data_IF_102102641301
#
_entry.id   IF_102102641301
#
_cell.length_a   1.000
_cell.length_b   1.000
_cell.length_c   1.000
_cell.angle_alpha   90.00
_cell.angle_beta   90.00
_cell.angle_gamma   90.00
#
_symmetry.space_group_name_H-M   'P 1'
#
loop_
_entity.id
_entity.type
_entity.pdbx_description
1 polymer ?
#
# COMPACT_ATOMS: atom_id res chain seq x y z
N UNK A 1 -8.21 -8.46 -13.32
CA UNK A 1 -7.99 -8.82 -11.96
C UNK A 1 -8.71 -7.41 -10.71
N UNK A 2 -8.88 -6.51 -10.67
CA UNK A 2 -9.46 -5.39 -9.92
C UNK A 2 -11.06 -5.52 -9.90
N UNK A 3 -11.51 -6.01 -11.20
CA UNK A 3 -12.85 -5.88 -11.71
C UNK A 3 -13.43 -7.21 -11.20
N UNK A 4 -12.68 -8.53 -10.79
CA UNK A 4 -13.23 -9.37 -10.31
C UNK A 4 -13.23 -9.54 -8.84
N UNK A 5 -11.61 -9.01 -8.39
CA UNK A 5 -11.85 -8.88 -6.78
C UNK A 5 -12.88 -7.84 -6.20
N UNK A 6 -13.19 -6.63 -7.17
CA UNK A 6 -14.14 -5.94 -6.58
C UNK A 6 -16.11 -6.37 -6.68
N UNK A 7 -16.11 -8.05 -7.34
CA UNK A 7 -17.09 -8.83 -6.90
C UNK A 7 -16.79 -9.57 -5.91
N UNK A 8 -16.15 -9.85 -5.49
CA UNK A 8 -15.87 -10.69 -3.99
C UNK A 8 -17.19 -9.72 -3.16
N UNK A 9 -18.02 -10.70 -2.28
CA UNK A 9 -19.00 -9.87 -1.11
C UNK A 9 -18.28 -9.40 -0.18
N UNK A 10 -17.24 -9.58 0.56
CA UNK A 10 -15.94 -9.34 1.78
C UNK A 10 -15.73 -7.91 1.00
N UNK A 11 -14.95 -8.28 -0.03
CA UNK A 11 -14.68 -6.86 -0.41
C UNK A 11 -15.43 -5.95 -0.82
N UNK A 12 -16.77 -6.12 -1.54
CA UNK A 12 -17.76 -5.70 -1.79
C UNK A 12 -18.57 -4.86 -0.56
N UNK A 13 -18.75 -5.44 0.43
CA UNK A 13 -19.11 -4.95 1.87
C UNK A 13 -18.16 -3.87 2.65
N UNK A 14 -16.98 -4.35 2.25
CA UNK A 14 -15.54 -3.38 2.89
C UNK A 14 -15.94 -2.06 2.13
N UNK A 15 -15.91 -1.97 0.40
CA UNK A 15 -15.79 -0.77 -0.26
C UNK A 15 -17.26 -0.45 -0.02
N UNK A 16 -18.43 -0.53 0.23
CA UNK A 16 -19.58 0.31 0.67
C UNK A 16 -19.70 0.67 1.88
N UNK A 17 -18.92 -0.02 2.78
CA UNK A 17 -18.44 0.56 4.23
C UNK A 17 -17.74 2.12 4.10
N UNK A 18 -16.67 1.95 3.10
CA UNK A 18 -16.10 3.23 2.95
C UNK A 18 -16.78 4.51 2.17
N UNK A 19 -18.18 4.03 0.89
CA UNK A 19 -18.76 4.87 0.46
C UNK A 19 -19.47 5.71 1.06
N UNK A 20 -19.69 4.92 1.99
CA UNK A 20 -20.96 5.28 2.66
C UNK A 20 -20.27 6.81 4.16
N UNK A 21 -19.32 6.76 4.35
CA UNK A 21 -18.18 7.94 5.26
C UNK A 21 -17.21 8.56 4.18
N UNK A 22 -16.03 8.08 3.81
CA UNK A 22 -15.49 8.48 3.23
C UNK A 22 -15.63 10.34 2.24
N UNK A 23 -16.44 9.58 1.08
CA UNK A 23 -16.61 10.80 0.16
C UNK A 23 -17.62 12.00 1.05
N UNK A 24 -18.30 11.92 1.67
CA UNK A 24 -18.68 13.19 2.41
C UNK A 24 -18.02 14.00 3.82
N UNK A 25 -17.20 12.66 4.24
CA UNK A 25 -16.10 13.32 5.60
C UNK A 25 -14.89 14.19 5.01
N UNK A 26 -14.33 13.55 3.57
CA UNK A 26 -13.26 14.48 2.78
C UNK A 26 -13.96 15.48 2.58
N UNK A 27 -15.32 16.21 2.30
CA UNK A 27 -15.68 17.56 2.01
C UNK A 27 -15.96 18.44 3.08
N UNK A 28 -15.49 18.25 4.35
CA UNK A 28 -15.53 18.82 5.26
C UNK A 28 -15.21 20.30 5.40
N UNK A 29 -13.76 20.04 5.21
CA UNK A 29 -12.92 21.59 5.07
C UNK A 29 -13.80 22.35 4.23
N UNK A 30 -14.42 22.11 2.90
CA UNK A 30 -15.31 23.15 3.05
C UNK A 30 -16.49 22.98 2.99
N UNK A 31 -17.19 22.58 3.70
CA UNK A 31 -18.53 22.55 3.97
C UNK A 31 -18.97 21.58 5.15
N UNK A 32 -19.05 22.49 6.15
CA UNK A 32 -19.43 22.63 7.56
C UNK A 32 -20.92 21.74 7.73
N UNK A 33 -20.92 20.84 7.32
CA UNK A 33 -22.44 19.67 8.04
C UNK A 33 -21.92 18.49 8.43
N UNK A 34 -22.50 18.16 9.31
CA UNK A 34 -22.96 16.44 9.30
C UNK A 34 -23.43 15.57 8.93
N UNK A 35 -24.59 16.08 8.24
CA UNK A 35 -25.72 16.30 7.30
C UNK A 35 -25.73 15.68 5.76
N UNK A 36 -25.28 14.37 5.82
CA UNK A 36 -24.86 14.20 4.19
C UNK A 36 -25.57 13.92 3.14
N UNK A 37 -27.50 14.24 3.15
CA UNK A 37 -27.79 15.31 2.16
C UNK A 37 -27.59 16.46 1.79
N UNK A 38 -27.29 17.49 2.95
CA UNK A 38 -27.02 18.46 2.82
C UNK A 38 -25.26 18.66 2.35
N UNK A 39 -24.58 17.81 2.70
CA UNK A 39 -23.37 18.01 1.95
C UNK A 39 -23.69 17.63 0.63
N UNK A 40 -23.93 16.42 0.11
CA UNK A 40 -24.59 16.47 -1.25
C UNK A 40 -24.83 17.97 -1.71
N UNK A 41 -26.35 18.21 -1.61
CA UNK A 41 -26.81 19.45 -2.04
C UNK A 41 -25.99 20.74 -2.51
N UNK A 42 -25.24 20.51 -1.36
CA UNK A 42 -24.91 21.89 -1.10
C UNK A 42 -23.11 21.97 -1.71
N UNK A 43 -22.60 20.54 -2.28
CA UNK A 43 -21.24 20.17 -3.28
C UNK A 43 -22.03 20.53 -4.72
N UNK A 44 -23.34 20.96 -4.86
CA UNK A 44 -23.58 20.57 -6.65
C UNK A 44 -23.24 22.15 -7.21
N UNK A 45 -23.07 22.98 -6.17
CA UNK A 45 -22.59 24.60 -6.73
C UNK A 45 -21.09 24.68 -6.64
N UNK A 46 -20.42 23.47 -6.15
CA UNK A 46 -19.24 23.81 -5.27
C UNK A 46 -18.90 24.45 -4.09
N UNK A 47 -19.79 24.90 -3.06
CA UNK A 47 -20.05 25.79 -2.58
C UNK A 47 -18.16 26.11 -1.95
N UNK A 48 -17.87 27.03 -1.97
CA UNK A 48 -16.77 27.49 -0.67
C UNK A 48 -15.51 26.88 -1.68
N UNK A 49 -15.59 26.38 -2.67
CA UNK A 49 -14.49 25.80 -3.96
C UNK A 49 -14.27 24.70 -3.55
N UNK A 50 -15.03 23.79 -3.00
CA UNK A 50 -15.15 22.55 -2.57
C UNK A 50 -14.59 21.19 -3.77
N UNK A 51 -13.45 20.64 -3.61
CA UNK A 51 -12.80 19.33 -4.49
C UNK A 51 -13.36 19.02 -5.57
N UNK A 52 -14.83 18.36 -5.41
CA UNK A 52 -15.57 17.52 -5.90
C UNK A 52 -16.59 17.87 -5.48
N UNK A 53 -17.96 17.40 -6.61
CA UNK A 53 -19.76 17.22 -6.00
C UNK A 53 -19.77 15.67 -6.01
N UNK A 54 -20.55 15.32 -4.97
CA UNK A 54 -21.20 14.05 -5.05
C UNK A 54 -22.36 13.76 -6.03
N UNK A 55 -22.54 13.06 -7.53
CA UNK A 55 -23.38 12.55 -8.39
C UNK A 55 -23.99 11.70 -7.99
N UNK A 56 -25.53 11.24 -7.63
CA UNK A 56 -26.18 9.85 -7.40
C UNK A 56 -26.30 9.12 -8.61
N UNK A 57 -26.73 8.86 -9.87
CA UNK A 57 -27.50 8.07 -10.91
C UNK A 57 -27.29 6.35 -10.77
N UNK A 58 -28.06 6.38 -11.24
CA UNK A 58 -28.98 4.88 -11.35
C UNK A 58 -28.51 4.15 -9.88
N UNK A 59 -28.38 4.14 -8.93
CA UNK A 59 -28.22 4.09 -7.45
C UNK A 59 -26.79 4.10 -7.28
N UNK A 60 -25.94 4.60 -8.19
CA UNK A 60 -24.52 4.59 -7.90
C UNK A 60 -23.93 6.04 -7.74
N UNK A 61 -22.97 5.99 -6.57
CA UNK A 61 -22.66 7.45 -6.18
C UNK A 61 -21.54 7.57 -6.76
N UNK A 62 -21.37 8.81 -7.53
CA UNK A 62 -19.79 9.28 -8.41
C UNK A 62 -19.40 10.65 -7.80
N UNK A 63 -18.40 10.82 -8.02
CA UNK A 63 -17.68 12.49 -7.69
C UNK A 63 -17.14 12.67 -9.10
N UNK A 64 -17.48 14.04 -8.95
CA UNK A 64 -17.27 14.64 -10.38
C UNK A 64 -16.49 15.70 -9.72
N UNK A 65 -15.14 15.79 -10.37
CA UNK A 65 -13.99 16.70 -9.53
C UNK A 65 -14.48 18.18 -10.30
N UNK A 66 -14.22 19.23 -9.29
CA UNK A 66 -14.43 20.66 -9.48
C UNK A 66 -12.88 20.78 -10.46
N UNK A 67 -13.44 21.40 -11.57
CA UNK A 67 -12.63 21.86 -12.72
C UNK A 67 -11.30 23.27 -12.33
N UNK A 68 -11.88 23.49 -11.22
CA UNK A 68 -10.76 25.40 -10.39
C UNK A 68 -9.45 24.28 -9.95
N UNK A 69 -9.49 23.04 -9.60
CA UNK A 69 -8.74 21.87 -9.08
C UNK A 69 -8.07 21.34 -10.12
N UNK A 70 -8.02 21.02 -11.03
CA UNK A 70 -7.96 20.19 -12.21
C UNK A 70 -6.25 20.76 -12.55
N UNK A 71 -5.91 21.93 -12.30
CA UNK A 71 -4.11 21.75 -12.61
C UNK A 71 -3.63 22.18 -11.67
N UNK A 72 -4.02 22.19 -10.65
CA UNK A 72 -3.56 22.44 -9.46
C UNK A 72 -3.01 20.92 -8.94
N UNK A 73 -4.08 20.22 -8.98
CA UNK A 73 -3.81 18.55 -8.79
C UNK A 73 -2.76 17.83 -9.66
N UNK A 74 -2.58 18.27 -11.27
CA UNK A 74 -1.99 17.93 -11.96
C UNK A 74 -0.04 18.10 -12.09
N UNK A 75 -0.67 19.57 -11.23
CA UNK A 75 1.00 20.22 -11.21
C UNK A 75 1.71 19.32 -10.25
N UNK A 76 0.76 19.66 -9.08
CA UNK A 76 1.50 19.46 -7.57
C UNK A 76 1.39 17.83 -7.42
N UNK A 77 0.66 16.91 -8.60
CA UNK A 77 0.52 15.36 -8.11
C UNK A 77 1.77 14.70 -7.23
N UNK A 78 2.84 14.46 -7.62
CA UNK A 78 3.65 14.43 -7.43
C UNK A 78 3.81 13.92 -5.32
N UNK A 79 4.17 15.29 -5.24
CA UNK A 79 3.73 16.35 -3.55
C UNK A 79 2.81 15.50 -3.17
N UNK A 80 1.20 15.93 -3.75
CA UNK A 80 0.07 15.45 -3.15
C UNK A 80 0.00 13.55 -2.76
N UNK A 81 0.84 13.55 -3.74
CA UNK A 81 0.62 11.63 -3.82
C UNK A 81 1.47 11.18 -2.44
N UNK A 82 2.58 12.00 -2.79
CA UNK A 82 3.56 11.73 -1.87
C UNK A 82 3.54 11.56 -0.15
N UNK A 83 2.67 12.78 -0.08
CA UNK A 83 2.43 13.30 1.38
C UNK A 83 1.25 12.80 1.67
N UNK A 84 -0.31 12.36 0.84
CA UNK A 84 -0.47 11.06 1.05
C UNK A 84 -0.16 9.44 1.73
N UNK A 85 0.30 9.40 0.88
CA UNK A 85 1.39 7.90 0.89
C UNK A 85 1.64 8.03 2.61
N UNK A 86 2.61 9.22 3.00
CA UNK A 86 3.22 9.19 4.19
C UNK A 86 2.59 9.47 5.68
N UNK A 87 0.94 9.87 4.81
CA UNK A 87 -0.27 10.14 5.71
C UNK A 87 -0.59 9.30 6.49
N UNK A 88 -1.17 8.00 5.23
CA UNK A 88 -1.53 6.76 5.55
C UNK A 88 -0.42 5.95 6.10
N UNK A 89 0.81 5.60 6.07
CA UNK A 89 2.18 5.25 6.40
C UNK A 89 2.04 5.12 7.67
N UNK A 90 1.81 6.41 8.84
CA UNK A 90 2.32 6.66 9.94
C UNK A 90 0.87 6.57 10.25
N UNK A 91 -0.27 6.76 9.81
CA UNK A 91 -1.59 6.39 10.65
C UNK A 91 -1.89 4.90 10.93
N UNK A 92 -0.98 3.90 9.80
CA UNK A 92 -0.79 2.35 9.88
C UNK A 92 0.08 2.15 10.69
N UNK A 93 1.32 3.12 10.87
CA UNK A 93 2.22 2.47 11.18
C UNK A 93 1.90 2.45 13.33
N UNK A 94 0.90 3.68 13.42
CA UNK A 94 0.78 3.53 14.86
C UNK A 94 -0.24 2.81 15.29
N UNK A 95 -1.19 2.27 14.44
CA UNK A 95 -1.78 1.23 14.74
C UNK A 95 -1.18 -0.63 14.31
N UNK A 96 -0.60 -0.42 14.00
CA UNK A 96 0.24 -1.94 13.88
C UNK A 96 2.22 -1.15 14.02
N UNK A 97 1.83 -1.67 15.40
CA UNK A 97 3.75 -1.11 16.03
C UNK A 97 4.62 -2.21 16.08
N UNK A 98 3.83 -3.48 15.78
CA UNK A 98 4.71 -4.42 15.56
C UNK A 98 4.69 -5.01 14.41
N UNK A 99 3.97 -4.25 13.30
CA UNK A 99 4.79 -4.84 11.71
C UNK A 99 5.74 -3.86 11.11
N UNK A 100 6.61 -4.30 10.39
CA UNK A 100 7.86 -3.99 10.11
C UNK A 100 7.38 -3.49 8.82
N UNK A 101 8.36 -2.51 8.48
CA UNK A 101 8.29 -1.88 7.07
C UNK A 101 6.67 -1.85 6.00
N UNK A 102 6.07 -1.29 6.98
CA UNK A 102 4.70 -1.23 6.41
C UNK A 102 4.93 0.34 5.02
N UNK A 103 5.85 0.95 5.11
CA UNK A 103 5.66 1.39 3.46
C UNK A 103 6.44 0.63 2.53
N UNK A 104 6.72 -0.45 2.49
CA UNK A 104 7.33 -1.45 1.46
C UNK A 104 5.84 -2.18 1.28
N UNK A 105 5.03 -2.47 2.29
CA UNK A 105 3.90 -3.38 2.49
C UNK A 105 3.00 -2.53 1.46
N UNK A 106 2.79 -1.09 1.35
CA UNK A 106 1.71 -0.74 0.60
C UNK A 106 2.29 -0.27 -0.78
N UNK A 107 3.03 -0.28 -1.44
CA UNK A 107 4.01 -0.33 -3.12
C UNK A 107 3.42 -1.33 -2.97
N UNK A 108 2.72 -2.11 -4.36
CA UNK A 108 2.89 -3.30 -4.93
C UNK A 108 4.08 -3.47 -5.74
N UNK A 109 5.32 -4.20 -5.06
CA UNK A 109 5.99 -4.98 -6.32
C UNK A 109 5.83 -5.44 -7.22
N UNK A 110 6.02 -5.00 -8.24
CA UNK A 110 5.78 -6.19 -9.95
C UNK A 110 6.63 -6.99 -9.67
N UNK A 111 7.58 -7.00 -9.38
CA UNK A 111 8.93 -7.97 -9.67
C UNK A 111 9.25 -8.32 -8.14
N UNK A 112 10.24 -9.61 -7.53
CA UNK A 112 11.11 -10.16 -6.30
C UNK A 112 12.29 -9.37 -7.22
N UNK A 113 13.63 -8.28 -6.44
CA UNK A 113 14.79 -8.34 -6.65
C UNK A 113 15.51 -9.75 -6.53
N UNK A 114 16.65 -9.95 -7.82
CA UNK A 114 17.64 -10.54 -7.52
C UNK A 114 18.43 -11.12 -6.32
N UNK A 115 18.07 -12.50 -5.65
CA UNK A 115 19.06 -12.63 -4.93
C UNK A 115 20.17 -12.99 -5.18
N UNK A 116 21.10 -12.26 -6.26
CA UNK A 116 21.86 -13.26 -7.18
C UNK A 116 23.71 -12.75 -6.04
N UNK A 117 23.38 -11.18 -6.07
CA UNK A 117 24.31 -10.62 -4.68
C UNK A 117 24.35 -10.96 -3.64
N UNK A 118 23.17 -11.77 -2.88
CA UNK A 118 23.67 -12.62 -1.79
C UNK A 118 23.65 -13.78 -1.70
N UNK A 119 23.40 -14.72 -3.02
CA UNK A 119 24.32 -16.05 -3.01
C UNK A 119 25.67 -15.64 -3.62
N UNK A 120 25.72 -14.73 -3.97
CA UNK A 120 27.62 -14.85 -4.07
C UNK A 120 28.51 -14.18 -2.98
N UNK A 121 27.90 -13.26 -2.11
CA UNK A 121 28.06 -13.11 -0.82
C UNK A 121 28.31 -14.74 0.19
N UNK A 122 27.10 -15.71 0.04
CA UNK A 122 27.17 -16.96 0.48
C UNK A 122 28.44 -17.84 -0.14
N UNK A 123 28.53 -18.28 -0.97
CA UNK A 123 29.23 -18.44 -2.04
C UNK A 123 30.71 -18.06 -1.49
N UNK A 124 31.14 -16.59 -1.42
CA UNK A 124 32.36 -16.29 -1.03
C UNK A 124 32.92 -16.97 0.52
N UNK A 125 31.99 -17.00 1.38
CA UNK A 125 31.99 -17.33 2.82
C UNK A 125 32.02 -19.25 2.95
N UNK A 126 31.32 -19.78 1.75
CA UNK A 126 31.32 -21.39 2.03
C UNK A 126 33.03 -21.48 1.31
N UNK A 127 33.83 -20.92 0.54
CA UNK A 127 34.91 -20.93 0.09
C UNK A 127 36.10 -20.67 0.19
N UNK A 128 35.68 -19.52 1.53
CA UNK A 128 36.70 -18.63 2.45
C UNK A 128 36.90 -19.91 3.62
N UNK A 129 36.11 -21.25 3.41
CA UNK A 129 36.20 -21.99 4.61
C UNK A 129 34.93 -21.92 5.66
N UNK A 130 33.99 -21.11 5.09
CA UNK A 130 32.93 -21.22 6.70
C UNK A 130 32.59 -22.55 6.48
N UNK A 131 32.65 -23.10 7.75
CA UNK A 131 31.23 -24.66 7.57
C UNK A 131 29.81 -23.57 7.48
N UNK A 132 29.06 -23.58 6.70
CA UNK A 132 27.60 -23.55 6.66
C UNK A 132 26.60 -24.59 6.64
N UNK A 133 25.86 -24.98 7.30
CA UNK A 133 24.71 -25.76 7.36
C UNK A 133 23.54 -25.33 7.37
N UNK A 134 22.62 -26.22 6.53
CA UNK A 134 21.41 -25.65 6.58
C UNK A 134 20.36 -25.98 7.53
N UNK A 135 19.69 -25.06 7.95
CA UNK A 135 18.34 -24.91 8.85
C UNK A 135 17.92 -25.35 9.27
N UNK A 136 17.57 -26.05 8.54
CA UNK A 136 16.40 -27.48 8.41
C UNK A 136 16.85 -28.95 8.25
N UNK A 137 17.69 -29.09 7.44
CA UNK A 137 18.42 -30.54 7.65
C UNK A 137 19.88 -30.90 8.18
N UNK A 138 20.82 -29.68 9.31
CA UNK A 138 21.84 -29.58 9.69
C UNK A 138 23.06 -30.39 8.61
N UNK A 139 22.33 -30.50 7.29
CA UNK A 139 23.76 -30.75 6.15
C UNK A 139 24.66 -29.80 5.99
N UNK A 140 25.65 -30.09 5.82
CA UNK A 140 26.81 -28.90 5.55
C UNK A 140 26.76 -28.98 3.96
N UNK A 141 26.30 -27.30 3.82
CA UNK A 141 26.50 -26.89 2.51
C UNK A 141 27.84 -27.01 1.52
N UNK A 142 27.74 -26.74 0.34
CA UNK A 142 28.87 -26.30 -0.52
C UNK A 142 28.42 -25.44 -1.14
N UNK A 143 28.84 -24.73 -2.24
CA UNK A 143 29.02 -23.85 -3.06
C UNK A 143 27.88 -24.45 -4.44
N UNK A 144 26.69 -23.51 -4.21
CA UNK A 144 25.80 -23.95 -5.30
C UNK A 144 24.81 -24.70 -5.29
N UNK A 145 25.11 -25.85 -4.18
CA UNK A 145 23.89 -26.92 -3.80
C UNK A 145 23.23 -26.21 -2.98
N UNK A 146 22.71 -25.44 -2.52
CA UNK A 146 21.70 -24.71 -1.72
C UNK A 146 21.03 -23.53 -2.67
N UNK A 147 19.44 -23.56 -1.88
CA UNK A 147 18.77 -22.69 -2.11
C UNK A 147 18.62 -21.47 -0.99
N UNK A 148 18.69 -19.97 -1.36
CA UNK A 148 18.67 -18.99 -0.34
C UNK A 148 17.28 -19.01 -0.22
N UNK A 149 16.83 -19.13 0.96
CA UNK A 149 15.26 -18.51 1.41
C UNK A 149 15.42 -17.47 2.62
N UNK A 150 14.41 -16.82 2.87
CA UNK A 150 13.97 -16.35 3.93
C UNK A 150 13.67 -16.42 5.51
N UNK A 151 14.44 -16.70 6.43
CA UNK A 151 14.20 -17.37 7.42
C UNK A 151 13.04 -16.39 8.45
N UNK A 152 12.33 -14.90 8.16
CA UNK A 152 11.32 -14.61 8.35
C UNK A 152 10.64 -14.66 6.87
N UNK A 153 9.55 -14.86 6.90
CA UNK A 153 8.87 -14.60 5.85
C UNK A 153 8.83 -13.25 5.13
N UNK A 154 9.32 -13.41 3.72
CA UNK A 154 9.64 -12.13 2.87
C UNK A 154 7.98 -11.15 3.22
N UNK A 155 6.75 -11.44 2.97
CA UNK A 155 5.61 -11.00 3.33
C UNK A 155 5.40 -10.23 4.58
N UNK A 156 5.96 -10.70 5.68
CA UNK A 156 6.21 -9.91 6.64
C UNK A 156 7.56 -8.76 7.24
N UNK A 157 8.66 -8.81 6.50
CA UNK A 157 9.66 -8.42 6.26
C UNK A 157 9.77 -7.79 5.48
N UNK A 158 9.00 -7.82 4.26
CA UNK A 158 8.99 -6.91 3.08
C UNK A 158 10.67 -6.27 2.32
N UNK A 159 11.77 -6.95 2.57
CA UNK A 159 12.92 -6.60 2.18
C UNK A 159 13.32 -7.51 2.39
N UNK A 160 14.94 -7.95 1.56
CA UNK A 160 15.61 -8.59 1.10
C UNK A 160 16.97 -8.53 1.95
N UNK A 161 17.18 -8.11 3.14
CA UNK A 161 18.37 -8.09 4.27
C UNK A 161 19.08 -9.26 3.76
N UNK A 162 20.92 -9.22 4.16
CA UNK A 162 21.16 -10.39 4.18
C UNK A 162 21.54 -11.29 5.63
N UNK A 163 20.99 -10.61 7.10
CA UNK A 163 20.74 -11.19 8.19
C UNK A 163 19.45 -12.33 8.12
N UNK A 164 18.33 -11.77 7.01
CA UNK A 164 17.20 -13.03 7.19
C UNK A 164 17.20 -13.73 5.81
N UNK A 165 18.51 -13.56 5.23
CA UNK A 165 18.81 -14.26 3.73
C UNK A 165 19.88 -15.83 4.27
N UNK A 166 18.70 -16.82 4.38
CA UNK A 166 19.56 -18.13 5.22
C UNK A 166 19.92 -19.13 3.98
N UNK A 167 21.29 -19.84 3.77
CA UNK A 167 21.33 -21.07 2.34
C UNK A 167 20.60 -21.91 3.12
#
# INVERSE_FOLDING_TARGET
LLQSMVQRPEIRKQLNFLQLNVPFRFLRPWIDTSDDREMVKRSQTFENGCLYKLVKENGTLWIELNPSWLVYLQENYDILSSFAYWGLTNFLQVRNPNVPNIPNKLIKREERNSLSAHRKFWNIAINGGLEVRCLYTNKVLEERDYDLDHFIPWSFVSHDLLWNLMP
#
